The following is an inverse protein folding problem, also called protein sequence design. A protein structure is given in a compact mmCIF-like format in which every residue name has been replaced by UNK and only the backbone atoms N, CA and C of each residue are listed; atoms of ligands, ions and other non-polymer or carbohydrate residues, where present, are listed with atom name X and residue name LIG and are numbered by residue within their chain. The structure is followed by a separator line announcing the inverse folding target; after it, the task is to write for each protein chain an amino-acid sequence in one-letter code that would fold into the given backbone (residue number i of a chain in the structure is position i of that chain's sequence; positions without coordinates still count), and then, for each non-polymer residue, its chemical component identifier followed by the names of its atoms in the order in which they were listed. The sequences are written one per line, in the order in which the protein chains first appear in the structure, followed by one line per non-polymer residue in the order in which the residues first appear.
data_IF_092270174001
#
_entry.id   IF_092270174001
#
_cell.length_a   1.000
_cell.length_b   1.000
_cell.length_c   1.000
_cell.angle_alpha   90.00
_cell.angle_beta   90.00
_cell.angle_gamma   90.00
#
_symmetry.space_group_name_H-M   'P 1'
#
loop_
_entity.id
_entity.type
_entity.pdbx_description
1 polymer ?
#
# COMPACT_ATOMS: atom_id res chain seq x y z
N UNK A 1 12.40 11.01 12.79
CA UNK A 1 13.34 10.62 12.10
C UNK A 1 13.43 9.60 12.06
N UNK A 2 13.51 8.69 10.28
CA UNK A 2 13.49 7.43 10.12
C UNK A 2 14.44 6.08 10.76
N UNK A 3 14.07 4.80 10.41
CA UNK A 3 14.62 4.05 11.57
C UNK A 3 15.97 4.16 10.70
N UNK A 4 16.00 4.07 9.24
CA UNK A 4 17.58 3.93 8.68
C UNK A 4 18.20 5.43 8.94
N UNK A 5 17.57 6.25 9.09
CA UNK A 5 18.43 7.72 9.48
C UNK A 5 19.23 7.81 10.74
N UNK A 6 18.45 7.22 11.65
CA UNK A 6 19.11 6.67 13.00
C UNK A 6 19.79 5.95 13.34
N UNK A 7 20.03 4.59 12.59
CA UNK A 7 20.80 3.67 12.51
C UNK A 7 22.24 3.85 11.33
N UNK A 8 21.44 4.24 10.40
CA UNK A 8 22.88 4.53 9.47
C UNK A 8 23.85 5.46 9.84
N UNK A 9 24.04 6.69 10.68
CA UNK A 9 24.81 7.34 11.48
C UNK A 9 25.05 6.71 13.09
N UNK A 10 24.78 5.66 12.90
CA UNK A 10 24.83 5.52 14.69
C UNK A 10 27.14 4.43 14.11
N UNK A 11 27.46 4.74 15.01
CA UNK A 11 29.04 4.11 15.41
C UNK A 11 28.81 2.87 15.05
N UNK A 12 28.44 2.62 16.34
CA UNK A 12 27.66 0.48 16.35
C UNK A 12 26.41 0.28 15.81
N UNK A 13 26.19 -0.25 14.30
CA UNK A 13 24.95 -0.47 13.77
C UNK A 13 24.26 -1.20 14.80
N UNK A 14 24.80 -2.75 15.42
CA UNK A 14 24.17 -3.55 15.94
C UNK A 14 23.86 -3.43 17.26
N UNK A 15 24.72 -2.50 18.17
CA UNK A 15 23.90 -2.10 18.97
C UNK A 15 22.92 -0.66 19.11
N UNK A 16 23.09 -0.26 18.31
CA UNK A 16 21.95 0.77 17.97
C UNK A 16 20.42 0.13 17.36
N UNK A 17 20.82 -1.41 16.50
CA UNK A 17 19.32 -1.93 16.68
C UNK A 17 18.50 -2.43 17.63
N UNK A 18 19.75 -3.28 18.56
CA UNK A 18 19.39 -3.54 19.75
C UNK A 18 18.65 -2.40 20.61
N UNK A 19 18.95 -1.10 20.68
CA UNK A 19 18.02 -0.12 20.99
C UNK A 19 17.09 0.27 20.56
N UNK A 20 17.12 0.24 19.46
CA UNK A 20 15.76 0.96 18.79
C UNK A 20 14.50 -0.96 19.53
N UNK A 21 14.67 -2.03 19.08
CA UNK A 21 13.85 -2.79 19.55
C UNK A 21 13.84 -3.30 20.94
N UNK A 22 14.57 -2.79 21.85
CA UNK A 22 14.35 -2.77 23.48
C UNK A 22 13.44 -1.52 23.92
N UNK A 23 13.60 -0.68 22.85
CA UNK A 23 12.72 0.46 22.83
C UNK A 23 11.00 0.09 22.35
N UNK A 24 10.62 -0.80 21.17
CA UNK A 24 9.73 -1.46 21.16
C UNK A 24 9.12 -2.54 22.23
N UNK A 25 9.87 -3.19 22.68
CA UNK A 25 9.69 -4.01 23.91
C UNK A 25 9.01 -3.26 24.93
N UNK A 26 10.01 -1.88 25.50
CA UNK A 26 9.75 -1.14 26.38
C UNK A 26 8.46 -0.54 26.57
N UNK A 27 7.75 -0.03 25.20
CA UNK A 27 6.67 0.67 25.04
C UNK A 27 5.36 -0.68 25.10
N UNK A 28 5.40 -1.16 24.87
CA UNK A 28 4.80 -2.40 24.73
C UNK A 28 4.42 -3.19 26.30
N UNK A 29 5.92 -3.12 27.11
CA UNK A 29 5.37 -3.16 27.99
C UNK A 29 5.25 -2.22 28.79
N UNK A 30 5.52 -0.95 28.91
CA UNK A 30 4.75 0.23 29.25
C UNK A 30 2.80 0.37 28.86
N UNK A 31 2.66 -0.37 28.28
CA UNK A 31 1.06 -0.54 27.87
C UNK A 31 0.71 -1.61 28.40
N UNK A 32 1.34 -3.10 28.78
CA UNK A 32 0.94 -4.10 29.34
C UNK A 32 0.91 -3.49 31.08
N UNK A 33 1.46 -2.91 31.59
CA UNK A 33 1.52 -2.38 33.31
C UNK A 33 0.38 -1.59 33.46
N UNK A 34 -0.38 -1.34 32.28
CA UNK A 34 -1.57 -0.16 32.99
C UNK A 34 -2.33 -1.52 32.83
N UNK A 35 -2.52 -2.71 32.55
CA UNK A 35 -3.73 -3.70 32.07
C UNK A 35 -3.90 -4.67 33.36
N UNK A 36 -5.29 -4.35 33.93
CA UNK A 36 -5.48 -5.39 35.12
C UNK A 36 -5.27 -6.79 34.46
N UNK A 37 -5.06 -7.39 35.87
CA UNK A 37 -5.15 -9.00 35.52
C UNK A 37 -6.19 -9.57 35.09
N UNK A 38 -6.25 -10.43 33.99
CA UNK A 38 -6.59 -11.41 33.54
C UNK A 38 -7.66 -10.43 32.36
N UNK A 39 -7.74 -9.16 32.45
CA UNK A 39 -8.26 -7.88 31.38
C UNK A 39 -7.84 -8.26 30.15
N UNK A 40 -8.55 -8.69 29.01
CA UNK A 40 -8.33 -8.34 27.38
C UNK A 40 -7.57 -7.13 27.39
N UNK A 41 -7.14 -7.14 25.76
CA UNK A 41 -6.18 -6.41 25.19
C UNK A 41 -6.35 -6.01 24.00
N UNK A 42 -6.20 -4.36 23.30
CA UNK A 42 -5.84 -4.82 22.02
C UNK A 42 -4.99 -3.97 21.70
N UNK A 43 -4.04 -4.12 20.97
CA UNK A 43 -2.28 -3.03 20.82
C UNK A 43 -1.83 -2.77 19.40
N UNK A 44 -1.88 -1.80 19.29
CA UNK A 44 -2.16 -1.44 17.70
C UNK A 44 -0.41 -1.00 17.68
N UNK A 45 0.38 -1.74 17.04
CA UNK A 45 1.99 -1.00 16.55
C UNK A 45 2.03 -0.42 15.21
N UNK A 46 2.27 0.62 15.02
CA UNK A 46 2.38 1.71 14.35
C UNK A 46 3.50 1.94 13.89
N UNK A 47 4.58 1.54 13.72
CA UNK A 47 5.98 2.21 13.33
C UNK A 47 5.82 2.91 11.77
N UNK A 48 6.80 3.77 11.73
CA UNK A 48 6.58 4.81 10.47
C UNK A 48 7.68 3.95 9.21
N UNK A 49 8.07 2.64 9.79
CA UNK A 49 8.56 1.43 8.76
C UNK A 49 7.27 1.20 8.01
N UNK A 50 7.44 1.82 6.48
CA UNK A 50 8.10 1.83 5.57
C UNK A 50 7.96 3.24 5.04
N UNK A 51 7.28 4.26 5.62
CA UNK A 51 7.06 5.19 5.05
C UNK A 51 8.69 5.99 4.33
N UNK A 52 8.34 6.67 3.26
CA UNK A 52 10.02 7.58 3.07
C UNK A 52 10.19 8.77 3.97
N UNK A 53 11.10 9.21 4.54
CA UNK A 53 12.20 9.02 3.76
C UNK A 53 13.53 7.55 3.84
N UNK A 54 14.13 7.09 3.11
CA UNK A 54 15.00 6.08 3.69
C UNK A 54 16.79 6.78 3.30
N UNK A 55 17.17 6.36 4.12
CA UNK A 55 18.83 6.84 3.73
C UNK A 55 19.27 5.95 3.05
N UNK A 56 19.81 6.55 1.78
CA UNK A 56 20.43 5.80 0.28
C UNK A 56 21.35 4.67 0.97
N UNK A 57 21.41 3.92 0.59
CA UNK A 57 22.58 2.95 0.58
C UNK A 57 21.97 1.94 2.10
N UNK A 58 20.76 2.44 3.20
CA UNK A 58 20.90 1.91 4.00
C UNK A 58 20.12 0.54 3.92
N UNK A 59 19.78 -0.20 3.15
CA UNK A 59 19.12 -1.44 3.32
C UNK A 59 21.12 -2.50 2.98
N UNK A 60 21.86 -2.25 2.13
CA UNK A 60 23.24 -2.74 2.25
C UNK A 60 23.66 -2.45 3.73
N UNK A 61 24.09 -1.30 4.18
CA UNK A 61 24.78 -0.77 5.48
C UNK A 61 24.34 -1.47 6.70
N UNK A 62 22.96 -1.67 6.43
CA UNK A 62 22.28 -2.15 7.64
C UNK A 62 21.87 -3.37 7.63
N UNK A 63 21.47 -3.67 6.64
CA UNK A 63 20.67 -5.47 6.38
C UNK A 63 21.23 -6.09 5.89
N UNK A 64 22.81 -6.01 5.15
CA UNK A 64 23.62 -6.39 3.90
C UNK A 64 23.07 -6.86 2.57
N UNK A 65 21.80 -5.88 2.25
CA UNK A 65 21.16 -6.52 1.16
C UNK A 65 21.62 -5.94 -0.08
N UNK A 66 22.21 -6.40 -0.92
CA UNK A 66 22.82 -6.19 -2.19
C UNK A 66 21.93 -6.10 -3.01
N UNK A 67 22.11 -4.57 -3.88
CA UNK A 67 21.23 -4.24 -4.74
C UNK A 67 21.07 -4.88 -5.94
N UNK A 68 22.28 -5.91 -6.08
CA UNK A 68 22.79 -6.22 -7.36
C UNK A 68 22.27 -7.79 -7.54
N UNK A 69 21.66 -8.23 -6.18
CA UNK A 69 20.68 -9.58 -6.57
C UNK A 69 19.23 -9.05 -6.61
N UNK A 70 18.90 -8.31 -6.77
CA UNK A 70 17.59 -7.80 -7.90
C UNK A 70 17.36 -7.74 -8.85
N UNK A 71 18.72 -7.81 -9.68
CA UNK A 71 18.99 -7.51 -11.01
C UNK A 71 18.09 -8.85 -12.18
N UNK A 72 17.07 -8.61 -12.66
CA UNK A 72 16.54 -9.54 -13.24
C UNK A 72 15.18 -9.96 -12.45
N UNK A 73 14.77 -9.21 -11.40
CA UNK A 73 13.34 -9.58 -10.04
C UNK A 73 12.79 -8.54 -9.94
N UNK A 74 12.91 -7.10 -10.51
CA UNK A 74 12.65 -5.95 -10.57
C UNK A 74 11.43 -6.23 -10.89
N UNK A 75 9.93 -5.53 -10.46
CA UNK A 75 8.63 -5.65 -11.01
C UNK A 75 8.46 -4.87 -12.59
N UNK A 76 7.80 -5.26 -13.64
CA UNK A 76 8.32 -4.74 -15.05
C UNK A 76 7.87 -3.41 -14.92
N UNK A 77 7.04 -2.74 -14.13
CA UNK A 77 6.10 -1.81 -14.38
C UNK A 77 7.41 -0.20 -13.91
N UNK A 78 9.06 -1.17 -13.32
CA UNK A 78 9.88 -0.24 -13.24
C UNK A 78 11.42 -0.12 -14.49
N UNK A 79 12.07 0.79 -14.31
CA UNK A 79 13.51 0.28 -15.22
C UNK A 79 14.29 -0.87 -13.91
N UNK A 80 14.93 -1.70 -14.40
CA UNK A 80 15.88 -2.60 -14.14
C UNK A 80 17.34 -2.27 -14.34
N UNK A 81 17.46 -0.62 -13.42
CA UNK A 81 19.06 -0.35 -13.14
C UNK A 81 19.43 0.60 -11.88
N UNK A 82 20.52 -0.04 -11.78
CA UNK A 82 21.32 0.08 -10.23
C UNK A 82 20.68 1.10 -9.27
N UNK A 83 20.52 2.77 -9.75
CA UNK A 83 20.03 3.38 -8.99
C UNK A 83 18.41 2.52 -8.23
N UNK A 84 17.54 2.45 -8.90
CA UNK A 84 16.40 2.18 -8.62
C UNK A 84 15.99 0.61 -7.73
N UNK A 85 17.35 -0.11 -8.00
CA UNK A 85 17.32 -1.26 -7.39
C UNK A 85 17.79 -1.20 -6.24
N UNK A 86 18.76 0.00 -5.62
CA UNK A 86 19.48 0.23 -4.50
C UNK A 86 18.24 1.02 -3.85
N UNK A 87 17.55 1.65 -4.55
CA UNK A 87 16.11 2.23 -3.95
C UNK A 87 14.84 1.14 -3.41
N UNK A 88 15.17 0.22 -3.87
CA UNK A 88 14.57 -1.18 -3.63
C UNK A 88 15.01 -2.07 -2.15
N UNK A 89 16.27 -1.87 -2.59
CA UNK A 89 17.15 -2.29 -1.19
C UNK A 89 16.64 -1.90 0.11
N UNK A 90 16.97 -0.51 -0.22
CA UNK A 90 16.45 0.39 0.74
C UNK A 90 15.02 0.31 1.59
N UNK A 91 14.17 0.21 0.59
CA UNK A 91 12.99 -0.07 1.06
C UNK A 91 12.91 -1.29 2.01
N UNK A 92 13.03 -2.60 1.22
CA UNK A 92 13.58 -3.40 2.23
C UNK A 92 14.47 -3.85 3.05
N UNK A 93 15.24 -3.00 3.36
CA UNK A 93 15.74 -3.02 4.93
C UNK A 93 14.94 -2.58 5.82
N UNK A 94 13.81 -1.24 5.65
CA UNK A 94 12.58 -0.97 6.02
C UNK A 94 11.86 -2.12 6.74
N UNK A 95 11.77 -3.17 5.54
CA UNK A 95 10.56 -4.51 5.58
C UNK A 95 11.31 -5.12 6.68
N UNK A 96 12.88 -5.20 6.80
CA UNK A 96 13.37 -6.08 7.65
C UNK A 96 13.62 -5.27 9.12
N UNK A 97 13.27 -4.12 9.52
CA UNK A 97 13.37 -3.58 10.39
C UNK A 97 11.80 -3.65 11.11
N UNK A 98 11.30 -3.46 10.17
CA UNK A 98 9.77 -3.97 10.84
C UNK A 98 9.42 -5.09 11.14
N UNK A 99 9.87 -5.96 10.57
CA UNK A 99 9.73 -7.65 10.77
C UNK A 99 10.47 -8.15 11.91
N UNK A 100 11.49 -7.43 12.12
CA UNK A 100 12.54 -7.74 13.85
C UNK A 100 11.65 -7.25 14.51
N UNK A 101 11.06 -5.65 14.55
CA UNK A 101 10.22 -5.05 15.67
C UNK A 101 8.97 -6.40 16.06
N UNK A 102 8.56 -6.34 14.76
CA UNK A 102 7.44 -7.40 15.33
C UNK A 102 7.42 -9.02 16.12
N UNK A 103 8.97 -9.73 15.25
CA UNK A 103 9.63 -10.74 16.04
C UNK A 103 9.59 -10.17 17.68
N UNK A 104 9.97 -9.17 18.20
CA UNK A 104 10.39 -8.96 19.42
C UNK A 104 8.93 -8.90 20.16
N UNK A 105 8.14 -8.41 19.73
CA UNK A 105 6.80 -8.38 19.88
C UNK A 105 6.00 -9.76 20.35
N UNK A 106 6.26 -10.70 19.58
CA UNK A 106 5.78 -11.94 19.34
C UNK A 106 6.64 -12.40 20.33
N UNK A 107 7.67 -12.70 20.52
CA UNK A 107 8.92 -13.01 21.50
C UNK A 107 8.44 -12.72 22.90
N UNK A 108 8.13 -11.50 23.30
CA UNK A 108 7.26 -10.97 24.72
C UNK A 108 5.88 -11.63 24.69
N UNK A 109 5.25 -12.01 23.92
CA UNK A 109 3.65 -12.47 24.06
C UNK A 109 4.03 -14.15 24.17
N UNK A 110 5.24 -15.00 24.11
CA UNK A 110 5.73 -16.14 23.89
C UNK A 110 5.91 -16.01 25.59
N UNK A 111 6.76 -15.28 26.19
CA UNK A 111 7.18 -15.45 27.21
C UNK A 111 6.53 -14.95 28.52
N UNK A 112 5.18 -14.24 27.70
CA UNK A 112 4.29 -14.18 28.96
C UNK A 112 3.54 -15.38 29.40
N UNK A 113 3.24 -16.02 27.95
CA UNK A 113 2.46 -17.61 28.31
C UNK A 113 1.34 -16.60 27.13
N UNK A 114 1.17 -15.69 26.62
CA UNK A 114 -0.32 -15.39 25.91
C UNK A 114 -0.13 -15.40 24.91
N UNK A 115 0.83 -16.13 23.86
CA UNK A 115 1.23 -15.91 22.38
C UNK A 115 0.03 -16.78 21.82
N UNK A 116 -0.56 -17.93 22.24
CA UNK A 116 -1.70 -19.18 21.90
C UNK A 116 -3.04 -18.14 22.06
N UNK A 117 -3.11 -17.41 22.99
CA UNK A 117 -4.52 -16.95 23.03
C UNK A 117 -4.80 -15.19 22.64
N UNK A 118 -3.45 -15.15 21.83
CA UNK A 118 -3.54 -13.50 21.16
C UNK A 118 -3.80 -13.28 19.89
N UNK A 119 -4.72 -13.23 19.29
CA UNK A 119 -4.74 -12.72 17.70
C UNK A 119 -3.46 -12.00 17.42
N UNK A 120 -2.74 -12.15 16.51
CA UNK A 120 -1.78 -11.52 16.17
C UNK A 120 -2.09 -11.36 14.50
N UNK A 121 -1.80 -9.74 14.31
CA UNK A 121 -2.36 -9.66 12.35
C UNK A 121 -1.11 -8.45 12.03
N UNK A 122 -0.41 -8.92 11.04
CA UNK A 122 0.49 -7.96 10.41
C UNK A 122 0.10 -7.56 9.06
N UNK A 123 -0.17 -6.21 8.82
CA UNK A 123 -0.07 -5.92 7.72
C UNK A 123 -0.01 -4.54 7.02
N UNK A 124 0.35 -4.05 5.80
CA UNK A 124 0.70 -2.90 5.35
C UNK A 124 -0.92 -1.76 5.35
N UNK A 125 -0.64 -0.81 5.11
CA UNK A 125 -1.84 0.16 4.77
C UNK A 125 -1.69 0.59 3.17
N UNK A 126 -1.01 0.41 2.71
CA UNK A 126 -0.60 0.75 0.76
C UNK A 126 0.83 0.01 0.53
N UNK A 127 0.69 0.15 -0.71
CA UNK A 127 1.83 -0.29 -0.99
C UNK A 127 3.29 0.52 -1.35
N UNK A 128 4.36 0.29 -1.97
CA UNK A 128 5.43 0.72 -1.92
C UNK A 128 5.09 2.36 -1.92
N UNK A 129 6.07 3.70 -1.78
CA UNK A 129 5.83 4.73 -2.02
C UNK A 129 6.99 5.43 -2.91
N UNK A 130 6.66 5.72 -3.74
CA UNK A 130 7.57 6.68 -4.76
C UNK A 130 7.65 5.76 -6.10
N UNK A 131 6.98 4.06 -5.87
CA UNK A 131 7.70 3.54 -7.41
C UNK A 131 6.50 3.69 -8.35
N UNK A 132 6.66 3.92 -9.75
CA UNK A 132 5.17 3.48 -10.45
C UNK A 132 4.46 2.37 -9.98
N UNK A 133 3.24 2.33 -10.42
CA UNK A 133 1.98 2.16 -9.75
C UNK A 133 2.13 1.46 -7.95
N UNK A 134 2.91 1.83 -7.67
CA UNK A 134 2.73 1.82 -5.86
C UNK A 134 2.04 3.07 -5.10
N UNK A 135 2.02 3.33 -4.09
CA UNK A 135 1.25 4.08 -3.20
C UNK A 135 0.29 4.74 -3.97
N UNK A 136 -0.87 5.79 -3.63
CA UNK A 136 -1.72 6.05 -4.79
C UNK A 136 -2.52 5.42 -6.11
N UNK A 137 -2.25 4.54 -6.12
CA UNK A 137 -2.60 3.31 -7.35
C UNK A 137 -3.42 2.35 -6.76
N UNK A 138 -4.76 2.01 -7.93
CA UNK A 138 -5.93 0.98 -7.23
C UNK A 138 -5.10 -0.24 -7.87
N UNK A 139 -3.96 -0.71 -8.84
CA UNK A 139 -3.27 -1.83 -9.16
C UNK A 139 -2.64 -2.57 -7.90
N UNK A 140 -2.32 -3.81 -8.45
CA UNK A 140 -1.76 -4.48 -6.95
C UNK A 140 -0.40 -4.06 -6.32
N UNK A 141 0.52 -3.79 -7.07
CA UNK A 141 1.26 -3.33 -6.60
C UNK A 141 1.70 -1.71 -5.73
N UNK A 142 0.33 -0.78 -5.84
CA UNK A 142 -0.14 0.03 -4.56
C UNK A 142 -1.09 -0.24 -4.10
N UNK A 143 -2.15 -1.54 -4.08
CA UNK A 143 -3.00 -1.53 -3.20
C UNK A 143 -3.04 -2.95 -2.24
N UNK A 144 -2.62 -4.39 -3.21
CA UNK A 144 -2.28 -5.70 -2.69
C UNK A 144 -1.09 -5.57 -1.22
N UNK A 145 -1.80 -5.67 -0.13
CA UNK A 145 -0.88 -5.64 0.94
C UNK A 145 -0.61 -6.51 1.45
N UNK A 146 0.46 -7.22 2.24
CA UNK A 146 0.56 -8.33 2.75
C UNK A 146 -0.73 -8.71 4.12
N UNK A 147 -1.34 -9.72 4.42
CA UNK A 147 -2.28 -9.77 5.29
C UNK A 147 -1.86 -10.94 6.04
N UNK A 148 -1.35 -11.16 7.11
CA UNK A 148 -1.12 -12.27 8.06
C UNK A 148 -1.79 -12.71 9.25
N UNK A 149 -2.20 -13.36 9.51
CA UNK A 149 -3.97 -13.48 10.82
C UNK A 149 -2.84 -14.94 11.40
N UNK A 150 -2.78 -14.91 12.66
CA UNK A 150 -1.74 -15.68 13.81
C UNK A 150 -3.14 -15.85 14.73
N UNK A 151 -3.81 -16.91 14.81
CA UNK A 151 -4.89 -17.65 16.29
C UNK A 151 -4.42 -19.21 16.23
N UNK A 152 -4.06 -19.86 17.08
CA UNK A 152 -3.73 -20.95 17.03
C UNK A 152 -4.36 -21.87 17.54
N UNK A 153 -5.59 -21.30 18.48
CA UNK A 153 -6.76 -21.76 19.06
C UNK A 153 -8.06 -22.05 18.13
N UNK A 154 -7.84 -21.44 16.58
CA UNK A 154 -8.97 -21.17 16.25
C UNK A 154 -8.48 -21.06 14.91
N UNK A 155 -7.86 -20.73 14.47
CA UNK A 155 -7.17 -20.75 12.68
C UNK A 155 -5.88 -21.63 12.91
N UNK A 156 -6.14 -22.30 11.59
CA UNK A 156 -5.20 -23.07 10.91
C UNK A 156 -3.84 -22.71 10.38
N UNK A 157 -2.88 -23.66 10.68
CA UNK A 157 -1.37 -23.05 10.37
C UNK A 157 -1.21 -22.95 8.87
N UNK A 158 -0.61 -22.28 8.06
CA UNK A 158 -0.51 -22.60 7.03
C UNK A 158 -1.88 -22.63 6.00
N UNK A 159 -2.86 -22.12 6.18
CA UNK A 159 -4.04 -21.45 5.28
C UNK A 159 -3.80 -20.68 4.81
N UNK A 160 -3.67 -20.62 3.76
CA UNK A 160 -4.22 -19.44 2.53
C UNK A 160 -5.14 -19.49 1.70
N UNK A 161 -5.89 -18.04 1.86
CA UNK A 161 -7.05 -17.27 1.88
C UNK A 161 -7.01 -16.92 0.35
N UNK A 162 -7.27 -17.56 -1.10
CA UNK A 162 -6.98 -16.92 -2.38
C UNK A 162 -7.95 -16.17 -3.00
N UNK A 163 -9.01 -15.90 -2.34
CA UNK A 163 -10.27 -14.37 -2.89
C UNK A 163 -9.77 -13.24 -1.89
N UNK A 164 -9.43 -11.86 -2.83
CA UNK A 164 -9.70 -10.92 -2.29
C UNK A 164 -10.17 -10.60 -0.81
N UNK A 165 -9.66 -9.73 -0.02
CA UNK A 165 -10.15 -9.52 1.61
C UNK A 165 -9.75 -7.95 1.45
N UNK A 166 -10.60 -7.19 2.73
CA UNK A 166 -10.27 -6.25 2.35
C UNK A 166 -9.73 -5.29 4.00
N UNK A 167 -8.64 -4.85 3.96
CA UNK A 167 -8.76 -4.31 5.93
C UNK A 167 -9.63 -3.60 6.49
N UNK A 168 -10.70 -3.39 5.67
CA UNK A 168 -12.08 -3.17 6.34
C UNK A 168 -12.89 -4.24 7.34
N UNK A 169 -12.73 -5.29 6.81
CA UNK A 169 -12.93 -6.51 7.58
C UNK A 169 -12.44 -7.17 8.51
N UNK A 170 -11.39 -6.65 8.93
CA UNK A 170 -10.71 -6.50 9.66
C UNK A 170 -11.58 -6.47 11.47
N UNK A 171 -11.98 -5.10 11.52
CA UNK A 171 -13.04 -5.20 12.47
C UNK A 171 -14.05 -5.89 12.89
N UNK A 172 -14.86 -6.25 11.91
CA UNK A 172 -16.23 -7.28 11.86
C UNK A 172 -15.28 -8.46 12.97
N UNK A 173 -14.37 -8.66 12.10
CA UNK A 173 -13.37 -9.93 12.77
C UNK A 173 -13.15 -9.76 14.18
N UNK A 174 -12.72 -8.71 14.29
CA UNK A 174 -12.03 -8.37 15.99
C UNK A 174 -13.29 -8.81 16.86
N UNK A 175 -13.95 -8.42 16.46
CA UNK A 175 -15.53 -8.00 17.20
C UNK A 175 -15.92 -9.19 17.59
N UNK A 176 -16.53 -10.24 16.24
CA UNK A 176 -16.59 -11.58 16.28
C UNK A 176 -15.54 -11.97 17.52
N UNK A 177 -14.23 -12.25 16.94
CA UNK A 177 -13.10 -12.69 18.05
C UNK A 177 -13.41 -12.49 19.52
N UNK A 178 -14.40 -11.14 19.36
CA UNK A 178 -14.16 -10.96 21.56
C UNK A 178 -15.21 -11.20 21.85
N UNK A 179 -16.47 -11.72 20.70
CA UNK A 179 -17.30 -12.21 21.21
C UNK A 179 -18.93 -11.17 21.28
N UNK A 180 -18.14 -9.89 20.50
CA UNK A 180 -18.84 -8.79 20.36
C UNK A 180 -20.06 -8.55 19.01
N UNK A 181 -20.87 -8.51 19.10
CA UNK A 181 -22.04 -8.22 17.71
C UNK A 181 -21.38 -7.16 17.14
N UNK A 182 -21.13 -7.02 15.56
CA UNK A 182 -20.81 -5.88 14.91
C UNK A 182 -22.07 -4.88 14.89
N UNK A 183 -21.55 -3.21 14.36
CA UNK A 183 -22.38 -2.71 14.20
C UNK A 183 -23.26 -3.28 13.05
N UNK A 184 -24.85 -2.29 13.20
CA UNK A 184 -25.50 -2.50 12.13
C UNK A 184 -24.64 -2.14 10.51
N UNK A 185 -25.15 -2.96 9.59
CA UNK A 185 -24.82 -2.81 8.33
C UNK A 185 -23.40 -2.56 7.89
N UNK A 186 -22.13 -3.51 8.12
CA UNK A 186 -20.86 -3.06 8.68
C UNK A 186 -20.52 -3.28 7.05
N UNK A 187 -19.68 -2.52 6.74
CA UNK A 187 -18.57 -2.36 4.85
C UNK A 187 -18.18 -3.80 5.08
N UNK A 188 -17.70 -4.06 5.92
CA UNK A 188 -16.71 -5.41 6.20
C UNK A 188 -17.35 -6.63 6.62
N UNK A 189 -16.81 -7.88 6.04
CA UNK A 189 -17.28 -9.17 6.87
C UNK A 189 -16.13 -9.84 8.14
N UNK A 190 -17.13 -10.37 8.52
CA UNK A 190 -16.07 -11.36 9.25
C UNK A 190 -15.45 -12.31 8.94
N UNK A 191 -14.35 -12.42 8.83
CA UNK A 191 -13.26 -13.60 8.36
C UNK A 191 -13.47 -14.83 9.20
N UNK A 192 -13.64 -14.85 10.04
CA UNK A 192 -13.83 -15.88 11.11
C UNK A 192 -13.81 -17.23 10.46
N UNK A 193 -15.27 -17.32 9.75
CA UNK A 193 -15.80 -18.60 9.21
C UNK A 193 -14.66 -19.43 8.34
N UNK A 194 -14.01 -18.41 7.57
CA UNK A 194 -13.16 -18.83 6.04
C UNK A 194 -11.87 -18.82 6.92
N UNK A 195 -11.57 -18.37 8.16
CA UNK A 195 -10.12 -19.38 8.45
C UNK A 195 -10.20 -20.08 9.35
N UNK A 196 -11.35 -20.18 10.18
CA UNK A 196 -11.17 -21.55 11.41
C UNK A 196 -11.26 -22.83 10.57
N UNK A 197 -11.20 -23.97 11.89
CA UNK A 197 -10.89 -25.28 10.75
C UNK A 197 -12.15 -25.55 10.06
N UNK A 198 -12.02 -26.27 8.39
CA UNK A 198 -13.34 -26.40 8.00
C UNK A 198 -13.51 -24.93 7.37
N UNK A 199 -12.96 -24.19 7.37
CA UNK A 199 -13.28 -22.40 6.40
C UNK A 199 -13.20 -23.17 4.78
N UNK A 200 -13.89 -22.26 4.47
CA UNK A 200 -14.60 -21.92 3.42
C UNK A 200 -14.29 -20.83 2.58
N UNK A 201 -13.22 -20.62 1.50
CA UNK A 201 -13.33 -19.14 0.81
C UNK A 201 -14.46 -18.31 0.01
N UNK A 202 -15.21 -19.65 -0.19
CA UNK A 202 -16.23 -19.44 -0.91
C UNK A 202 -17.47 -19.05 0.06
N UNK A 203 -17.38 -18.63 1.29
CA UNK A 203 -18.26 -17.79 2.50
C UNK A 203 -17.84 -16.22 2.39
N UNK A 204 -16.54 -15.92 1.73
CA UNK A 204 -16.08 -14.87 1.78
C UNK A 204 -16.70 -13.83 0.30
N UNK A 205 -16.92 -12.85 0.64
CA UNK A 205 -17.64 -11.41 -0.49
C UNK A 205 -16.79 -11.87 -2.05
N UNK A 206 -15.42 -12.45 -2.14
CA UNK A 206 -14.72 -12.38 -3.37
C UNK A 206 -14.08 -12.03 -4.09
N UNK A 207 -14.70 -10.65 -3.52
CA UNK A 207 -13.72 -9.21 -4.22
C UNK A 207 -13.31 -7.95 -3.41
N UNK A 208 -12.81 -7.49 -3.42
CA UNK A 208 -12.33 -6.29 -2.84
C UNK A 208 -12.69 -4.61 -3.65
N UNK A 209 -13.35 -3.61 -3.25
CA UNK A 209 -12.94 -3.07 -3.77
C UNK A 209 -12.03 -1.39 -3.47
N UNK A 210 -11.52 -1.07 -4.43
CA UNK A 210 -10.32 -0.14 -3.95
C UNK A 210 -10.53 1.22 -4.29
N UNK A 211 -9.92 1.93 -3.47
CA UNK A 211 -10.48 3.54 -4.24
C UNK A 211 -9.91 4.80 -3.56
N UNK A 212 -9.77 5.99 -4.37
CA UNK A 212 -8.82 7.27 -4.08
C UNK A 212 -9.97 8.41 -4.67
N UNK A 213 -9.82 9.55 -3.62
CA UNK A 213 -10.04 10.92 -4.05
C UNK A 213 -8.87 11.69 -4.47
N UNK A 214 -8.24 11.52 -2.97
CA UNK A 214 -7.23 12.43 -2.78
C UNK A 214 -6.23 12.14 -1.84
N UNK A 215 -4.76 12.75 -2.39
CA UNK A 215 -3.72 12.07 -1.16
C UNK A 215 -3.20 13.43 -1.27
N UNK A 216 -2.24 13.88 -1.87
CA UNK A 216 -1.52 15.03 -1.40
C UNK A 216 -2.72 16.24 -2.08
N UNK A 217 -2.86 17.14 -0.88
CA UNK A 217 -3.89 18.33 -1.32
C UNK A 217 -3.64 19.72 -2.40
N UNK A 218 -2.24 19.71 -2.43
CA UNK A 218 -2.06 20.28 -3.91
C UNK A 218 -1.37 19.46 -5.00
N UNK A 219 -1.70 18.74 -5.33
CA UNK A 219 -1.15 17.49 -6.24
C UNK A 219 -1.08 18.14 -7.72
N UNK A 220 -3.12 18.66 -7.59
CA UNK A 220 -3.08 19.26 -8.91
C UNK A 220 -3.30 20.86 -8.45
N UNK A 221 -3.69 21.53 -9.49
CA UNK A 221 -4.12 22.51 -10.11
C UNK A 221 -5.69 22.97 -9.03
N UNK A 222 -5.95 23.94 -8.17
CA UNK A 222 -7.40 23.99 -7.55
C UNK A 222 -7.39 23.38 -6.59
N UNK A 223 -6.81 22.33 -6.56
CA UNK A 223 -6.52 21.43 -5.29
C UNK A 223 -7.50 20.39 -6.07
N UNK A 224 -7.82 19.83 -7.34
CA UNK A 224 -8.62 19.28 -7.58
C UNK A 224 -8.44 17.31 -7.31
N UNK A 225 -9.11 16.46 -6.77
CA UNK A 225 -9.02 15.14 -6.84
C UNK A 225 -8.90 14.45 -8.06
N UNK A 226 -8.22 13.07 -7.83
CA UNK A 226 -8.35 12.36 -8.82
C UNK A 226 -9.20 11.00 -8.58
N UNK A 227 -10.41 10.97 -8.64
CA UNK A 227 -11.49 9.91 -8.63
C UNK A 227 -11.39 8.78 -9.46
N UNK A 228 -10.69 7.70 -8.90
CA UNK A 228 -10.61 6.45 -8.76
C UNK A 228 -11.12 5.38 -8.50
N UNK A 229 -11.83 4.17 -8.25
CA UNK A 229 -12.52 2.87 -8.05
C UNK A 229 -12.01 2.05 -8.96
N UNK A 230 -11.86 0.79 -8.14
CA UNK A 230 -11.80 -0.31 -8.85
C UNK A 230 -12.55 -1.39 -7.83
N UNK A 231 -12.98 -2.42 -8.80
CA UNK A 231 -12.58 -4.09 -7.93
C UNK A 231 -12.25 -4.93 -8.85
N UNK A 232 -11.29 -5.95 -7.72
CA UNK A 232 -10.33 -6.81 -7.47
C UNK A 232 -11.13 -8.20 -7.06
N UNK A 233 -11.03 -9.13 -8.05
CA UNK A 233 -11.69 -10.29 -8.10
C UNK A 233 -10.21 -11.33 -7.78
N UNK A 234 -10.52 -12.35 -7.66
CA UNK A 234 -9.89 -13.14 -7.57
C UNK A 234 -9.15 -13.14 -9.49
N UNK A 235 -9.47 -13.07 -10.13
CA UNK A 235 -8.98 -12.93 -12.39
C UNK A 235 -8.55 -11.65 -12.61
N UNK A 236 -9.78 -10.58 -11.79
CA UNK A 236 -9.56 -9.43 -12.27
C UNK A 236 -9.37 -8.16 -11.89
N UNK A 237 -8.88 -7.41 -12.37
CA UNK A 237 -8.91 -6.38 -11.44
C UNK A 237 -9.64 -5.14 -13.02
N UNK A 238 -10.50 -4.96 -12.32
CA UNK A 238 -11.00 -3.63 -13.16
C UNK A 238 -11.33 -2.38 -12.50
N UNK A 239 -10.93 -1.07 -13.21
CA UNK A 239 -10.73 -0.19 -12.87
C UNK A 239 -11.80 1.32 -13.66
N UNK A 240 -12.52 1.76 -12.87
CA UNK A 240 -13.17 2.55 -13.50
C UNK A 240 -12.34 4.14 -12.94
N UNK A 241 -11.79 5.28 -14.37
CA UNK A 241 -11.46 6.98 -13.97
C UNK A 241 -12.35 7.47 -13.88
N UNK A 242 -12.71 8.24 -13.36
CA UNK A 242 -13.88 9.57 -13.40
C UNK A 242 -13.43 10.62 -14.03
N UNK A 243 -12.07 11.04 -14.00
CA UNK A 243 -11.35 11.96 -14.31
C UNK A 243 -10.41 11.96 -15.36
N UNK A 244 -10.33 11.33 -16.69
CA UNK A 244 -9.52 10.66 -17.21
C UNK A 244 -8.20 11.46 -18.13
N UNK A 245 -8.90 12.82 -18.17
CA UNK A 245 -8.36 14.17 -18.23
C UNK A 245 -7.42 14.72 -17.69
N UNK A 246 -7.43 14.39 -15.88
CA UNK A 246 -6.56 15.09 -15.18
C UNK A 246 -5.11 13.47 -15.15
N UNK A 247 -4.37 13.89 -14.09
CA UNK A 247 -2.85 13.74 -14.14
C UNK A 247 -3.23 12.82 -12.85
N UNK A 248 -2.97 11.09 -13.33
CA UNK A 248 -3.21 10.40 -11.86
C UNK A 248 -2.76 10.43 -10.74
N UNK A 249 -1.00 11.25 -11.04
CA UNK A 249 -0.17 11.05 -9.81
C UNK A 249 0.11 12.18 -9.59
N UNK A 250 -0.99 13.55 -10.26
CA UNK A 250 -0.57 15.01 -9.47
C UNK A 250 -0.12 15.69 -11.01
N UNK A 251 0.28 16.98 -10.77
CA UNK A 251 0.30 17.58 -12.17
C UNK A 251 1.46 17.79 -12.88
N UNK A 252 2.22 18.00 -13.82
CA UNK A 252 3.82 17.48 -13.67
C UNK A 252 4.36 18.91 -13.25
N UNK A 253 3.69 19.72 -13.24
CA UNK A 253 4.07 21.44 -12.16
C UNK A 253 5.44 21.41 -13.06
N UNK A 254 6.81 21.48 -12.61
CA UNK A 254 8.28 21.70 -13.33
C UNK A 254 8.88 20.85 -14.57
N UNK A 255 7.87 19.69 -14.49
CA UNK A 255 8.42 19.06 -15.72
C UNK A 255 8.01 19.42 -16.87
N UNK A 256 8.51 19.91 -17.84
CA UNK A 256 7.96 19.89 -19.29
C UNK A 256 8.89 19.90 -20.42
N UNK A 257 8.33 19.83 -21.51
CA UNK A 257 9.54 19.49 -22.72
C UNK A 257 11.17 19.93 -22.74
N UNK A 258 10.91 21.08 -22.08
CA UNK A 258 12.41 21.76 -22.13
C UNK A 258 12.93 21.93 -20.58
N UNK A 259 12.25 21.60 -19.61
CA UNK A 259 12.50 21.74 -18.27
C UNK A 259 12.43 20.30 -17.34
N UNK A 260 12.89 20.16 -16.39
CA UNK A 260 12.52 19.86 -15.37
C UNK A 260 13.56 20.08 -13.63
N UNK A 261 12.69 19.86 -12.90
CA UNK A 261 13.30 20.26 -11.02
C UNK A 261 14.77 18.98 -11.53
N UNK A 262 15.86 19.73 -10.66
CA UNK A 262 17.03 19.09 -10.44
C UNK A 262 16.57 17.41 -9.93
N UNK A 263 17.55 16.45 -10.31
CA UNK A 263 17.60 15.45 -9.05
C UNK A 263 17.72 15.33 -7.53
N UNK A 264 18.21 16.51 -7.11
CA UNK A 264 18.46 16.61 -5.34
C UNK A 264 16.86 17.07 -5.16
N UNK A 265 16.26 18.43 -6.17
CA UNK A 265 14.88 18.81 -5.55
C UNK A 265 13.98 17.45 -6.08
N UNK A 266 13.77 16.69 -6.56
CA UNK A 266 13.00 15.94 -6.53
C UNK A 266 13.42 14.36 -5.53
N UNK A 267 14.11 14.05 -5.18
CA UNK A 267 14.43 13.25 -3.82
C UNK A 267 14.26 14.05 -2.48
N UNK A 268 14.09 15.17 -2.50
CA UNK A 268 13.82 15.91 -1.49
C UNK A 268 12.47 16.56 -1.52
N UNK A 269 11.99 16.67 -2.06
CA UNK A 269 10.69 17.18 -2.63
C UNK A 269 9.20 16.92 -3.34
N UNK A 270 8.81 16.03 -2.45
CA UNK A 270 7.46 15.37 -3.34
C UNK A 270 6.58 16.59 -4.04
N UNK A 271 6.69 17.73 -3.75
CA UNK A 271 5.50 18.85 -4.91
C UNK A 271 6.55 19.17 -5.78
N UNK A 272 8.17 18.84 -6.50
CA UNK A 272 8.52 19.32 -7.15
C UNK A 272 7.86 18.64 -8.58
N UNK A 273 7.45 17.70 -8.75
CA UNK A 273 6.67 17.34 -9.48
C UNK A 273 6.04 16.24 -9.30
N UNK A 274 4.27 15.93 -10.20
CA UNK A 274 3.59 14.56 -9.61
C UNK A 274 3.52 14.11 -8.03
N UNK A 275 2.87 15.18 -7.20
CA UNK A 275 3.17 15.10 -5.74
C UNK A 275 2.22 13.97 -5.14
N UNK A 276 1.38 13.35 -6.00
CA UNK A 276 0.67 12.11 -5.66
C UNK A 276 1.56 10.65 -5.17
N UNK A 277 3.20 10.84 -6.35
CA UNK A 277 4.14 9.93 -6.27
C UNK A 277 5.06 10.71 -5.23
N UNK A 278 5.45 9.87 -4.13
CA UNK A 278 6.48 10.90 -3.18
C UNK A 278 7.97 10.69 -3.65
N UNK A 279 8.50 11.71 -2.83
CA UNK A 279 9.97 12.11 -3.51
C UNK A 279 11.09 10.86 -3.23
N UNK A 280 11.52 10.51 -4.47
CA UNK A 280 12.63 9.23 -4.26
C UNK A 280 13.13 9.13 -5.48
N UNK A 281 14.78 8.86 -4.92
CA UNK A 281 15.46 8.61 -5.86
C UNK A 281 15.21 7.63 -6.85
N UNK A 282 13.90 6.70 -6.92
CA UNK A 282 13.31 6.04 -8.65
C UNK A 282 12.50 7.61 -8.99
N UNK A 283 12.11 8.56 -8.35
CA UNK A 283 11.08 9.13 -9.15
C UNK A 283 11.93 10.01 -9.56
N UNK A 284 12.96 10.75 -9.30
CA UNK A 284 14.05 11.53 -9.48
C UNK A 284 14.97 10.55 -10.77
N UNK A 285 15.02 9.27 -10.88
CA UNK A 285 15.53 8.98 -11.86
C UNK A 285 15.13 8.97 -13.19
N UNK A 286 13.65 8.43 -12.83
CA UNK A 286 12.76 8.16 -14.36
C UNK A 286 12.06 9.62 -14.73
N UNK A 287 12.22 11.23 -13.77
CA UNK A 287 12.03 12.49 -14.43
C UNK A 287 13.22 12.70 -15.60
N UNK A 288 14.27 12.71 -14.87
CA UNK A 288 15.61 12.94 -16.04
C UNK A 288 15.94 11.54 -17.18
N UNK A 289 15.63 10.88 -16.85
CA UNK A 289 15.53 9.85 -18.47
C UNK A 289 13.94 9.66 -18.95
N UNK A 290 13.33 10.51 -18.81
CA UNK A 290 11.71 10.29 -19.64
C UNK A 290 11.59 10.60 -20.78
N UNK A 291 13.10 10.51 -21.29
CA UNK A 291 13.28 11.29 -22.56
C UNK A 291 14.25 9.80 -23.92
N UNK A 292 14.74 9.07 -22.79
CA UNK A 292 15.69 8.15 -23.35
C UNK A 292 14.47 7.05 -23.84
N UNK A 293 15.52 6.78 -25.09
CA UNK A 293 14.64 5.70 -25.80
C UNK A 293 14.49 4.17 -25.11
N UNK A 294 13.17 3.95 -24.79
CA UNK A 294 12.52 2.74 -24.47
C UNK A 294 11.65 3.16 -23.42
N UNK A 295 12.11 4.18 -23.05
CA UNK A 295 11.69 4.79 -21.13
C UNK A 295 9.91 5.13 -21.32
N UNK A 296 9.17 5.26 -22.50
CA UNK A 296 8.09 5.69 -22.58
C UNK A 296 7.11 4.79 -21.43
N UNK A 297 7.17 3.59 -21.69
CA UNK A 297 6.21 2.48 -21.15
C UNK A 297 6.15 2.77 -19.63
N UNK A 298 7.58 3.06 -19.09
CA UNK A 298 7.96 3.20 -17.35
C UNK A 298 7.18 4.86 -17.11
N UNK A 299 7.43 5.64 -18.00
CA UNK A 299 6.70 6.76 -17.87
C UNK A 299 5.43 6.63 -17.74
N UNK A 300 4.70 6.22 -18.52
CA UNK A 300 3.27 5.95 -18.99
C UNK A 300 2.73 5.23 -17.37
N UNK A 301 3.41 3.82 -17.27
CA UNK A 301 3.53 3.20 -15.96
C UNK A 301 3.08 4.04 -14.79
N UNK A 302 4.16 4.95 -14.39
CA UNK A 302 4.22 5.59 -13.40
C UNK A 302 3.27 6.75 -13.66
N UNK A 303 2.97 7.86 -14.68
CA UNK A 303 2.38 9.17 -14.55
C UNK A 303 1.49 9.72 -15.67
N UNK A 304 1.15 8.18 -17.19
CA UNK A 304 0.51 8.56 -18.18
C UNK A 304 -0.82 8.45 -17.68
N UNK A 305 -1.64 9.78 -18.75
CA UNK A 305 -3.33 9.65 -18.23
C UNK A 305 -4.00 8.27 -18.63
N UNK A 306 -4.87 8.19 -17.71
CA UNK A 306 -5.70 6.87 -17.90
C UNK A 306 -6.48 7.12 -18.80
N UNK A 307 -6.84 6.08 -19.46
CA UNK A 307 -8.42 6.10 -20.12
C UNK A 307 -9.05 5.78 -19.10
N UNK A 308 -10.77 5.72 -19.05
CA UNK A 308 -11.56 5.80 -18.49
C UNK A 308 -12.27 4.45 -18.03
N UNK A 309 -11.48 3.69 -18.31
CA UNK A 309 -11.80 1.60 -18.08
C UNK A 309 -10.59 1.51 -18.06
N UNK A 310 -10.10 0.88 -16.97
CA UNK A 310 -8.74 -0.14 -17.14
C UNK A 310 -9.72 -1.79 -16.51
N UNK A 311 -9.05 -2.94 -17.60
CA UNK A 311 -9.52 -4.08 -17.04
C UNK A 311 -7.84 -5.11 -17.23
N UNK A 312 -7.84 -5.64 -16.25
CA UNK A 312 -6.74 -6.40 -16.47
C UNK A 312 -6.86 -8.17 -15.99
N UNK A 313 -6.47 -8.96 -16.80
CA UNK A 313 -6.42 -10.73 -16.65
C UNK A 313 -5.09 -10.87 -15.62
N UNK A 314 -5.58 -11.18 -14.42
CA UNK A 314 -4.23 -11.19 -13.57
C UNK A 314 -3.68 -12.85 -13.34
N UNK A 315 -4.78 -13.67 -14.01
CA UNK A 315 -3.93 -15.14 -15.20
C UNK A 315 -3.08 -15.05 -15.58
N UNK A 316 -2.96 -13.84 -16.76
CA UNK A 316 -2.07 -14.01 -17.40
C UNK A 316 -0.90 -12.90 -17.34
N UNK A 317 -1.58 -11.24 -16.44
CA UNK A 317 -0.59 -10.59 -16.51
C UNK A 317 -0.69 -9.76 -15.31
N UNK A 318 0.00 -10.92 -13.95
CA UNK A 318 0.07 -10.56 -12.58
C UNK A 318 0.34 -8.97 -11.96
N UNK A 319 1.46 -8.69 -13.15
CA UNK A 319 1.75 -7.09 -13.31
C UNK A 319 0.71 -6.26 -13.74
N UNK A 320 0.12 -6.50 -14.34
CA UNK A 320 -1.37 -5.72 -14.40
C UNK A 320 -0.39 -4.61 -15.73
N UNK A 321 0.38 -4.93 -16.73
CA UNK A 321 0.79 -3.74 -17.87
C UNK A 321 0.12 -3.40 -18.79
N UNK A 322 -1.15 -4.43 -18.98
CA UNK A 322 -1.57 -4.78 -20.49
C UNK A 322 -3.11 -4.42 -20.16
N UNK A 323 -3.64 -3.23 -20.44
CA UNK A 323 -5.07 -2.82 -20.27
C UNK A 323 -6.02 -3.51 -21.58
N UNK A 324 -6.92 -4.94 -20.94
CA UNK A 324 -7.84 -4.94 -22.32
C UNK A 324 -9.19 -4.77 -22.47
N UNK A 325 -9.38 -3.90 -21.45
CA UNK A 325 -10.69 -2.45 -21.87
C UNK A 325 -11.09 -2.60 -23.39
N UNK A 326 -10.09 -2.07 -24.07
CA UNK A 326 -10.59 -2.32 -25.64
C UNK A 326 -11.04 -4.05 -26.51
N UNK A 327 -10.48 -4.46 -25.45
CA UNK A 327 -10.30 -6.09 -26.60
C UNK A 327 -11.53 -6.23 -26.85
N UNK A 328 -12.09 -6.91 -27.89
CA UNK A 328 -13.50 -7.03 -27.45
C UNK A 328 -13.63 -8.63 -27.03
N UNK A 329 -12.82 -9.76 -26.82
CA UNK A 329 -12.86 -11.14 -26.60
C UNK A 329 -13.14 -10.87 -25.04
N UNK A 330 -12.70 -9.68 -24.68
CA UNK A 330 -13.20 -9.41 -22.79
C UNK A 330 -14.42 -8.37 -22.46
N UNK A 331 -15.00 -8.16 -23.49
CA UNK A 331 -16.04 -7.13 -23.44
C UNK A 331 -17.40 -7.87 -22.40
N UNK A 332 -17.50 -9.31 -22.32
CA UNK A 332 -18.84 -9.59 -21.35
C UNK A 332 -18.06 -9.46 -20.11
N UNK A 333 -16.72 -9.73 -19.84
CA UNK A 333 -16.22 -9.55 -18.54
C UNK A 333 -15.89 -7.69 -17.84
N UNK A 334 -15.77 -6.89 -19.11
CA UNK A 334 -15.28 -5.59 -18.87
C UNK A 334 -16.44 -5.24 -18.62
N UNK A 335 -18.07 -5.74 -18.99
CA UNK A 335 -19.42 -5.41 -18.69
C UNK A 335 -19.73 -5.74 -17.40
N UNK A 336 -19.87 -7.11 -17.04
CA UNK A 336 -20.03 -7.65 -15.46
C UNK A 336 -19.51 -6.70 -14.92
N UNK A 337 -18.14 -6.55 -14.75
CA UNK A 337 -17.28 -6.55 -13.39
C UNK A 337 -17.97 -4.33 -13.24
N UNK A 338 -17.75 -3.59 -14.69
CA UNK A 338 -18.44 -2.82 -14.93
C UNK A 338 -19.26 -2.23 -13.78
N UNK A 339 -20.69 -3.59 -14.30
CA UNK A 339 -21.97 -3.39 -13.75
C UNK A 339 -21.93 -4.02 -12.03
N UNK A 340 -20.92 -4.68 -11.85
CA UNK A 340 -20.92 -4.96 -10.46
C UNK A 340 -20.09 -3.88 -9.67
N UNK A 341 -18.96 -3.12 -10.46
CA UNK A 341 -18.49 -2.40 -9.19
C UNK A 341 -19.50 -0.81 -8.99
N UNK A 342 -20.51 -0.64 -10.21
CA UNK A 342 -21.41 0.71 -10.37
C UNK A 342 -22.30 0.52 -9.55
N UNK A 343 -22.81 -0.78 -9.15
CA UNK A 343 -23.96 -1.43 -8.26
C UNK A 343 -23.41 -1.28 -6.49
N UNK A 344 -22.21 -1.58 -6.67
CA UNK A 344 -21.90 -1.63 -5.34
C UNK A 344 -21.48 0.02 -4.98
N UNK A 345 -20.70 0.54 -5.62
CA UNK A 345 -20.46 2.20 -5.13
C UNK A 345 -21.94 2.52 -5.01
N UNK A 346 -23.17 2.52 -5.53
CA UNK A 346 -24.55 2.93 -5.33
C UNK A 346 -25.22 1.99 -4.22
N UNK A 347 -24.94 1.03 -4.08
CA UNK A 347 -25.41 0.48 -3.04
C UNK A 347 -24.75 1.06 -1.36
N UNK A 348 -23.53 1.70 -1.82
CA UNK A 348 -22.92 2.19 -0.73
C UNK A 348 -23.15 3.95 -0.59
N UNK A 349 -23.59 4.32 -1.28
CA UNK A 349 -23.81 5.45 -2.03
C UNK A 349 -22.80 6.55 -1.44
N UNK A 350 -21.70 6.12 -2.77
CA UNK A 350 -20.68 6.82 -2.98
C UNK A 350 -20.83 8.20 -3.51
N UNK A 351 -20.48 8.75 -3.44
CA UNK A 351 -20.78 10.17 -3.32
C UNK A 351 -20.29 11.07 -5.04
N UNK A 352 -19.67 10.09 -5.29
CA UNK A 352 -18.96 10.78 -6.47
C UNK A 352 -19.85 10.32 -8.06
N UNK A 353 -20.76 9.24 -7.40
CA UNK A 353 -22.20 8.79 -8.43
C UNK A 353 -22.95 9.94 -8.30
N UNK A 354 -23.49 10.76 -7.94
CA UNK A 354 -23.82 12.14 -7.68
C UNK A 354 -23.20 13.11 -8.07
N UNK A 355 -22.50 13.52 -7.89
CA UNK A 355 -21.93 14.95 -8.33
C UNK A 355 -20.12 15.14 -7.77
N UNK A 356 -19.57 16.60 -8.40
CA UNK A 356 -17.92 16.29 -7.95
C UNK A 356 -17.94 17.05 -6.34
N UNK A 357 -18.55 16.73 -5.73
CA UNK A 357 -18.47 17.54 -4.23
C UNK A 357 -17.04 17.32 -3.67
N UNK A 358 -16.34 16.30 -3.86
CA UNK A 358 -14.74 15.97 -3.52
C UNK A 358 -14.12 16.71 -4.22
N UNK A 359 -14.65 17.80 -4.94
CA UNK A 359 -13.63 18.40 -5.74
C UNK A 359 -13.79 20.14 -5.10
N UNK A 360 -14.28 20.26 -3.80
CA UNK A 360 -15.13 21.25 -3.39
C UNK A 360 -14.96 20.92 -1.81
N UNK A 361 -15.01 22.55 -1.12
CA UNK A 361 -15.03 22.16 0.33
C UNK A 361 -16.19 21.64 0.51
N UNK A 362 -16.19 21.17 2.40
CA UNK A 362 -15.04 20.72 2.79
C UNK A 362 -14.13 19.96 2.08
N UNK A 363 -14.19 19.09 1.59
CA UNK A 363 -13.11 18.08 1.13
C UNK A 363 -11.69 18.66 0.38
N UNK A 364 -11.94 20.16 -0.46
CA UNK A 364 -10.52 21.00 -1.00
C UNK A 364 -9.92 21.02 0.57
N UNK A 365 -8.84 20.72 0.25
CA UNK A 365 -7.42 21.01 1.14
C UNK A 365 -7.04 22.51 0.76
N UNK A 366 -6.25 22.90 1.58
CA UNK A 366 -5.87 24.29 1.49
C UNK A 366 -4.30 23.52 0.65
N UNK A 367 -3.53 24.57 -0.29
CA UNK A 367 -2.22 24.29 -0.59
C UNK A 367 -1.35 24.38 0.66
N UNK A 368 -0.66 23.00 0.65
CA UNK A 368 0.42 22.57 1.16
C UNK A 368 1.57 23.08 1.23
N UNK A 369 1.84 23.50 0.24
CA UNK A 369 3.39 23.62 -0.06
C UNK A 369 3.74 24.68 0.65
N UNK A 370 4.95 24.78 1.31
CA UNK A 370 5.42 25.91 2.31
C UNK A 370 6.78 25.61 1.84
#
# INVERSE_FOLDING_TARGET
NSYSELLTAAIDKEAAKKQAFDEVRKNFSDFLAKRKKNQPFFYSFNPTNTHRTWVQGSGKALWNLNPDDLKGKMPPVVPDVPEIREDMADYLGEVMAFDAACAALVTMLQEMGELDNTIIVISGDHGIPGFPRGKCNVHDFGSAVPLAIRWPKKILPQRIVKVPVSLIDLAPTFLAAAGLESPDDPDGQNLLPALSQGGDDAKLRGWALIGRERHAGAARVEHNAYPVRAIRTPDFLYVKNFKPDRWPMGDPYKVTDTSEPTFAELVKNTYAAFPDMDMSPTKAWLVNHRKDAGMEKFIDYAWGKRPEEELYDLTKDPHQTKNLATNSSYSTTLTKLRDQLMSELKNKKDPRLENDAFDRAPYHTKDQRK
#
